data_IF_444136068576
#
_entry.id   IF_444136068576
#
_cell.length_a   1.000
_cell.length_b   1.000
_cell.length_c   1.000
_cell.angle_alpha   90.00
_cell.angle_beta   90.00
_cell.angle_gamma   90.00
#
_symmetry.space_group_name_H-M   'P 1'
#
loop_
_entity.id
_entity.type
_entity.pdbx_description
1 polymer ?
#
# COMPACT_ATOMS: atom_id res chain seq x y z
N UNK A 1 1.73 -14.24 11.47
CA UNK A 1 0.31 -15.14 11.68
C UNK A 1 0.76 -16.16 10.39
N UNK A 2 0.20 -17.20 11.28
CA UNK A 2 -0.12 -18.45 10.22
C UNK A 2 -1.10 -18.25 9.51
N UNK A 3 -0.92 -18.08 8.38
CA UNK A 3 -2.47 -17.94 7.35
C UNK A 3 -2.01 -19.29 6.53
N UNK A 4 -3.56 -19.83 6.73
CA UNK A 4 -4.08 -20.97 5.69
C UNK A 4 -3.62 -20.72 4.59
N UNK A 5 -3.02 -21.49 3.70
CA UNK A 5 -2.96 -22.24 2.38
C UNK A 5 -1.84 -20.85 1.50
N UNK A 6 -1.03 -20.11 2.46
CA UNK A 6 -0.29 -19.08 2.16
C UNK A 6 1.13 -19.38 1.46
N UNK A 7 1.32 -20.87 1.96
CA UNK A 7 2.94 -21.22 1.21
C UNK A 7 2.19 -22.19 -0.28
N UNK A 8 1.07 -22.53 -0.41
CA UNK A 8 0.48 -23.04 -1.35
C UNK A 8 0.05 -22.42 -2.27
N UNK A 9 -0.47 -20.82 -2.10
CA UNK A 9 -0.73 -20.03 -2.73
C UNK A 9 0.62 -18.83 -3.52
N UNK A 10 1.71 -19.24 -2.66
CA UNK A 10 3.10 -18.77 -3.31
C UNK A 10 3.30 -19.29 -4.43
N UNK A 11 3.25 -20.95 -4.20
CA UNK A 11 3.98 -21.86 -4.89
C UNK A 11 3.49 -21.89 -6.03
N UNK A 12 1.68 -21.71 -6.33
CA UNK A 12 0.59 -21.82 -7.32
C UNK A 12 1.82 -20.21 -8.28
N UNK A 13 1.66 -19.36 -7.57
CA UNK A 13 1.85 -17.60 -8.12
C UNK A 13 2.77 -17.97 -8.86
N UNK A 14 4.20 -18.39 -8.39
CA UNK A 14 5.63 -18.29 -8.89
C UNK A 14 5.21 -19.85 -10.22
N UNK A 15 4.93 -20.77 -10.19
CA UNK A 15 4.37 -21.41 -11.53
C UNK A 15 3.92 -20.87 -12.02
N UNK A 16 3.08 -20.52 -11.64
CA UNK A 16 2.34 -19.48 -13.18
C UNK A 16 2.64 -18.44 -13.60
N UNK A 17 3.74 -18.10 -13.20
CA UNK A 17 4.83 -16.48 -13.43
C UNK A 17 6.13 -17.64 -14.12
N UNK A 18 6.40 -18.79 -14.31
CA UNK A 18 7.41 -19.85 -14.79
C UNK A 18 8.77 -19.55 -13.85
N UNK A 19 8.83 -18.93 -12.56
CA UNK A 19 9.51 -19.12 -11.41
C UNK A 19 10.10 -20.12 -10.65
N UNK A 20 11.01 -20.57 -10.95
CA UNK A 20 11.46 -21.77 -10.23
C UNK A 20 11.47 -21.32 -8.82
N UNK A 21 11.26 -22.21 -7.72
CA UNK A 21 11.07 -22.25 -6.39
C UNK A 21 9.95 -22.83 -5.72
N UNK A 22 10.23 -23.30 -4.59
CA UNK A 22 8.60 -23.17 -3.74
C UNK A 22 8.03 -22.23 -2.48
N UNK A 23 9.33 -20.99 -2.25
CA UNK A 23 8.90 -20.21 -1.75
C UNK A 23 9.48 -18.17 -2.46
N UNK A 24 8.99 -16.96 -2.01
CA UNK A 24 9.71 -16.11 -2.19
C UNK A 24 11.02 -16.19 -1.92
N UNK A 25 11.50 -16.48 -0.53
CA UNK A 25 13.00 -16.34 -0.73
C UNK A 25 14.08 -17.42 -1.27
N UNK A 26 13.44 -18.33 -2.25
CA UNK A 26 14.38 -18.97 -3.28
C UNK A 26 14.12 -18.28 -4.93
N UNK A 27 13.80 -16.86 -4.73
CA UNK A 27 13.30 -16.17 -6.06
C UNK A 27 14.22 -14.73 -5.68
N UNK A 28 14.47 -14.31 -7.03
CA UNK A 28 14.84 -13.13 -6.93
C UNK A 28 13.50 -11.68 -7.01
N UNK A 29 12.51 -12.45 -6.61
CA UNK A 29 11.20 -10.92 -6.28
C UNK A 29 11.77 -10.53 -4.96
N UNK A 30 11.62 -9.55 -5.39
CA UNK A 30 11.19 -8.43 -4.39
C UNK A 30 10.02 -8.14 -3.52
N UNK A 31 9.31 -8.40 -2.13
CA UNK A 31 8.59 -8.92 -1.69
C UNK A 31 8.03 -7.69 -0.58
N UNK A 32 6.75 -7.51 -0.64
CA UNK A 32 6.12 -6.24 -0.10
C UNK A 32 4.90 -7.07 0.37
N UNK A 33 4.52 -6.47 2.20
CA UNK A 33 3.28 -7.21 2.70
C UNK A 33 3.07 -5.73 3.19
N UNK A 34 1.37 -5.65 2.78
CA UNK A 34 1.09 -4.64 2.85
C UNK A 34 -0.20 -4.73 3.74
N UNK A 35 -1.03 -3.21 4.29
CA UNK A 35 -2.46 -4.12 5.37
C UNK A 35 -3.46 -2.87 4.82
N UNK A 36 -3.83 -2.73 3.79
CA UNK A 36 -4.96 -1.84 2.97
C UNK A 36 -5.81 -2.19 2.32
N UNK A 37 -6.90 -2.89 1.65
CA UNK A 37 -7.82 -3.42 0.82
C UNK A 37 -7.79 -2.25 -0.46
N UNK A 38 -6.70 -2.41 -1.34
CA UNK A 38 -6.70 -1.11 -1.81
C UNK A 38 -6.22 -1.92 -3.43
N UNK A 39 -7.92 -1.89 -4.37
CA UNK A 39 -7.80 -2.62 -5.44
C UNK A 39 -6.72 -2.06 -6.17
N UNK A 40 -6.55 -0.70 -6.50
CA UNK A 40 -5.44 -0.09 -7.02
C UNK A 40 -4.11 -0.32 -7.18
N UNK A 41 -3.79 -1.05 -5.79
CA UNK A 41 -2.69 -1.67 -5.56
C UNK A 41 -2.14 -2.90 -6.26
N UNK A 42 -3.64 -3.52 -6.41
CA UNK A 42 -3.60 -5.01 -7.22
C UNK A 42 -3.66 -4.83 -8.79
N UNK A 43 -4.17 -3.49 -9.01
CA UNK A 43 -4.47 -3.56 -10.94
C UNK A 43 -2.99 -3.02 -11.05
N UNK A 44 -2.37 -2.43 -10.19
CA UNK A 44 -0.62 -1.78 -10.81
C UNK A 44 0.23 -2.55 -10.16
N UNK A 45 0.24 -3.47 -9.20
CA UNK A 45 0.60 -5.13 -9.56
C UNK A 45 0.93 -5.87 -10.29
N UNK A 46 -0.09 -6.21 -11.09
CA UNK A 46 -0.25 -7.19 -12.57
C UNK A 46 -0.44 -6.54 -13.47
N UNK A 47 -0.36 -5.01 -13.98
CA UNK A 47 0.23 -4.43 -14.91
C UNK A 47 1.58 -4.76 -15.02
N UNK A 48 2.59 -4.45 -14.17
CA UNK A 48 3.97 -4.58 -13.60
C UNK A 48 4.52 -6.03 -13.47
N UNK A 49 3.41 -7.31 -14.06
CA UNK A 49 4.00 -8.35 -14.31
C UNK A 49 4.06 -8.84 -12.58
N UNK A 50 3.83 -8.46 -11.80
CA UNK A 50 3.55 -8.89 -10.14
C UNK A 50 2.65 -9.94 -9.89
N UNK A 51 3.05 -10.92 -8.68
CA UNK A 51 2.17 -11.71 -8.00
C UNK A 51 1.78 -10.64 -6.76
N UNK A 52 0.25 -10.67 -6.76
CA UNK A 52 -0.54 -10.49 -5.67
C UNK A 52 -1.32 -11.79 -5.01
N UNK A 53 -0.86 -11.59 -3.60
CA UNK A 53 -1.37 -12.50 -2.24
C UNK A 53 -2.20 -12.38 -1.57
N UNK A 54 -3.68 -11.76 -1.58
CA UNK A 54 -4.53 -10.83 -0.82
C UNK A 54 -4.62 -12.45 0.47
N UNK A 55 -5.12 -12.09 1.86
CA UNK A 55 -5.51 -12.89 2.94
C UNK A 55 -7.28 -12.14 2.64
N UNK A 56 -8.14 -13.40 2.78
CA UNK A 56 -9.63 -12.84 2.44
C UNK A 56 -10.27 -13.56 3.63
N UNK A 57 -11.52 -13.40 3.92
CA UNK A 57 -12.26 -14.07 4.87
C UNK A 57 -13.37 -14.58 3.34
N UNK A 58 -12.59 -15.57 3.37
CA UNK A 58 -13.66 -17.01 2.50
C UNK A 58 -15.04 -17.36 2.72
N UNK A 59 -15.58 -16.80 3.65
CA UNK A 59 -17.01 -17.05 3.91
C UNK A 59 -17.61 -15.88 3.42
N UNK A 60 -17.16 -14.63 3.39
CA UNK A 60 -17.86 -13.22 1.74
C UNK A 60 -17.58 -14.16 0.50
N UNK A 61 -16.77 -14.65 0.12
CA UNK A 61 -16.69 -14.96 -1.17
C UNK A 61 -17.23 -16.83 -1.52
N UNK A 62 -18.62 -16.69 -0.50
CA UNK A 62 -19.10 -18.38 -0.79
C UNK A 62 -18.57 -19.54 -0.40
N UNK A 63 -17.02 -19.60 0.24
CA UNK A 63 -16.80 -20.47 0.87
C UNK A 63 -17.28 -20.85 2.19
N UNK A 64 -18.06 -22.05 2.27
CA UNK A 64 -18.43 -22.01 3.63
C UNK A 64 -17.37 -22.77 4.94
N UNK A 65 -16.75 -22.54 5.90
CA UNK A 65 -15.39 -23.17 6.95
C UNK A 65 -14.51 -22.93 7.13
N UNK A 66 -13.93 -21.83 6.30
CA UNK A 66 -12.35 -21.55 6.47
C UNK A 66 -12.73 -19.55 6.28
N UNK A 67 -12.53 -19.17 8.13
CA UNK A 67 -12.63 -17.93 8.33
C UNK A 67 -11.87 -16.44 7.52
N UNK A 68 -10.67 -17.31 7.29
CA UNK A 68 -9.02 -16.88 6.62
C UNK A 68 -8.35 -17.32 5.95
N UNK A 69 -8.02 -16.89 5.12
CA UNK A 69 -7.04 -18.18 3.97
C UNK A 69 -6.37 -16.58 3.17
N UNK A 70 -5.33 -17.53 2.48
CA UNK A 70 -4.47 -16.44 1.12
C UNK A 70 -5.31 -17.43 0.03
N UNK A 71 -5.60 -16.48 -1.13
CA UNK A 71 -5.79 -16.49 -2.57
C UNK A 71 -4.48 -15.82 -2.98
N UNK A 72 -4.66 -16.03 -4.95
CA UNK A 72 -3.66 -15.30 -5.67
C UNK A 72 -4.95 -15.03 -6.50
N UNK A 73 -4.65 -13.61 -6.71
CA UNK A 73 -5.10 -12.51 -7.88
C UNK A 73 -4.58 -13.38 -9.18
N UNK A 74 -5.09 -13.98 -9.82
CA UNK A 74 -4.38 -14.01 -11.26
C UNK A 74 -5.13 -12.84 -12.38
N UNK A 75 -6.40 -12.23 -12.55
CA UNK A 75 -6.10 -11.69 -13.01
C UNK A 75 -7.88 -10.32 -12.78
N UNK A 76 -7.23 -8.94 -12.99
CA UNK A 76 -8.48 -8.41 -12.36
C UNK A 76 -8.53 -7.19 -14.07
N UNK A 77 -10.36 -7.14 -14.08
CA UNK A 77 -10.25 -6.08 -14.83
C UNK A 77 -11.43 -5.06 -14.32
N UNK A 78 -11.25 -3.70 -14.79
CA UNK A 78 -11.92 -2.54 -13.83
C UNK A 78 -12.74 -2.04 -15.15
N UNK A 79 -12.86 -2.75 -16.10
CA UNK A 79 -14.43 -2.20 -17.10
C UNK A 79 -15.52 -3.11 -16.49
N UNK A 80 -15.38 -4.80 -16.77
CA UNK A 80 -16.14 -5.67 -16.14
C UNK A 80 -15.96 -5.53 -15.06
N UNK A 81 -15.41 -5.16 -14.07
CA UNK A 81 -15.22 -4.86 -12.09
C UNK A 81 -15.11 -5.94 -11.62
N UNK A 82 -14.89 -7.19 -12.40
CA UNK A 82 -14.63 -8.39 -12.01
C UNK A 82 -12.34 -8.72 -11.92
N UNK A 83 -12.79 -9.50 -10.15
CA UNK A 83 -11.26 -10.28 -10.63
C UNK A 83 -11.68 -11.76 -10.63
N UNK A 84 -10.33 -12.36 -10.92
CA UNK A 84 -10.06 -13.89 -10.72
C UNK A 84 -9.06 -14.12 -10.11
N UNK A 85 -9.73 -15.47 -8.93
CA UNK A 85 -8.74 -15.44 -7.52
C UNK A 85 -8.75 -17.12 -7.85
N UNK A 86 -7.50 -17.49 -7.69
CA UNK A 86 -7.06 -18.79 -7.34
C UNK A 86 -7.52 -19.33 -5.83
N UNK A 87 -8.48 -20.12 -5.81
CA UNK A 87 -8.92 -20.26 -4.32
C UNK A 87 -8.45 -21.91 -3.93
N UNK A 88 -7.43 -21.71 -2.86
CA UNK A 88 -6.42 -23.50 -2.57
C UNK A 88 -7.38 -24.48 -2.47
N UNK A 89 -8.53 -23.73 -1.72
CA UNK A 89 -9.09 -25.26 -0.92
C UNK A 89 -10.13 -25.87 -2.47
N UNK A 90 -10.71 -25.17 -3.34
CA UNK A 90 -11.26 -25.66 -4.76
C UNK A 90 -10.42 -26.35 -5.52
N UNK A 91 -8.79 -25.48 -5.58
CA UNK A 91 -7.79 -25.67 -6.03
C UNK A 91 -8.40 -25.23 -7.77
N UNK A 92 -8.85 -24.35 -8.03
CA UNK A 92 -10.10 -23.33 -9.14
C UNK A 92 -9.59 -22.06 -8.89
N UNK A 93 -9.65 -21.36 -10.29
CA UNK A 93 -9.85 -20.39 -10.18
C UNK A 93 -11.34 -19.40 -10.73
N UNK A 94 -11.53 -18.93 -9.70
CA UNK A 94 -13.10 -19.10 -9.24
C UNK A 94 -13.20 -16.95 -9.40
N UNK A 95 -14.06 -16.26 -10.11
CA UNK A 95 -14.65 -14.64 -10.85
C UNK A 95 -15.30 -14.51 -9.39
N UNK A 96 -15.26 -13.06 -9.12
CA UNK A 96 -15.90 -12.81 -8.29
C UNK A 96 -16.29 -11.03 -8.67
N UNK A 97 -17.37 -10.30 -8.67
CA UNK A 97 -17.00 -9.27 -8.43
C UNK A 97 -16.34 -8.31 -7.44
N UNK A 98 -15.41 -7.08 -8.13
CA UNK A 98 -14.23 -6.55 -7.44
C UNK A 98 -14.44 -5.92 -5.98
N UNK A 99 -15.90 -5.43 -5.55
CA UNK A 99 -16.33 -5.07 -4.65
C UNK A 99 -16.69 -6.42 -3.55
N UNK A 100 -16.95 -7.29 -3.92
CA UNK A 100 -17.14 -8.47 -3.21
C UNK A 100 -15.47 -8.99 -2.30
N UNK A 101 -14.69 -8.85 -3.53
CA UNK A 101 -13.64 -9.27 -3.15
C UNK A 101 -12.79 -8.05 -2.13
N UNK A 102 -13.25 -7.15 -1.99
CA UNK A 102 -12.69 -5.65 -1.48
C UNK A 102 -13.00 -6.48 -0.14
N UNK A 103 -14.69 -6.23 0.17
CA UNK A 103 -14.95 -6.62 1.43
C UNK A 103 -14.14 -8.07 1.72
N UNK A 104 -14.10 -8.89 1.09
CA UNK A 104 -13.71 -10.13 2.26
C UNK A 104 -11.86 -9.76 2.24
N UNK A 105 -11.45 -8.94 1.29
CA UNK A 105 -9.81 -8.43 1.92
C UNK A 105 -10.09 -7.85 2.82
N UNK A 106 -10.90 -6.31 3.02
CA UNK A 106 -10.93 -5.79 3.71
C UNK A 106 -10.85 -6.22 5.55
N UNK A 107 -12.10 -7.21 5.75
CA UNK A 107 -12.51 -7.69 6.74
C UNK A 107 -11.21 -8.87 7.58
N UNK A 108 -10.51 -8.78 6.69
CA UNK A 108 -8.86 -9.60 7.43
C UNK A 108 -8.09 -8.18 7.73
N UNK A 109 -8.25 -6.93 7.35
CA UNK A 109 -7.15 -5.56 7.89
C UNK A 109 -6.57 -5.41 6.68
N UNK A 110 -6.66 -5.90 5.22
CA UNK A 110 -6.40 -5.75 4.13
C UNK A 110 -4.83 -6.27 3.44
N UNK A 111 -4.23 -7.43 4.50
CA UNK A 111 -3.66 -7.47 4.68
C UNK A 111 -3.52 -9.02 2.87
N UNK A 112 -2.09 -8.26 2.46
CA UNK A 112 -1.69 -8.92 1.03
C UNK A 112 -0.17 -8.72 1.02
N UNK A 113 0.44 -9.97 0.52
CA UNK A 113 1.80 -9.92 -0.24
C UNK A 113 1.43 -9.45 -1.50
N UNK A 114 2.37 -8.48 -1.76
CA UNK A 114 2.78 -8.37 -3.35
C UNK A 114 3.97 -8.49 -4.09
N UNK A 115 4.95 -9.39 -4.61
CA UNK A 115 5.78 -9.95 -5.45
C UNK A 115 6.27 -8.89 -6.75
N UNK A 116 7.34 -8.69 -7.03
CA UNK A 116 7.99 -7.81 -8.33
C UNK A 116 9.64 -8.24 -8.66
N UNK A 117 9.22 -8.44 -10.17
CA UNK A 117 10.48 -9.12 -10.79
C UNK A 117 11.78 -8.02 -10.14
N UNK A 118 12.93 -8.54 -9.59
CA UNK A 118 13.98 -7.70 -9.18
C UNK A 118 14.40 -7.18 -10.65
N UNK A 119 13.94 -6.09 -10.92
CA UNK A 119 14.86 -5.31 -12.29
C UNK A 119 15.84 -4.30 -11.84
N UNK A 120 17.05 -4.13 -12.36
CA UNK A 120 18.41 -3.31 -11.85
C UNK A 120 18.34 -1.85 -12.06
N UNK A 121 16.64 -1.41 -12.49
CA UNK A 121 16.65 -0.04 -12.55
C UNK A 121 15.69 0.70 -11.64
N UNK A 122 15.29 -0.66 -10.74
CA UNK A 122 14.05 -0.30 -9.44
C UNK A 122 14.59 1.04 -8.62
N UNK A 123 14.31 1.44 -8.37
CA UNK A 123 15.04 2.48 -7.03
C UNK A 123 14.56 1.64 -6.18
N UNK A 124 15.46 1.71 -5.19
CA UNK A 124 15.44 0.99 -3.80
C UNK A 124 15.82 2.15 -2.66
N UNK A 125 14.24 2.46 -1.90
CA UNK A 125 14.65 3.52 -0.57
C UNK A 125 15.35 3.11 0.75
N UNK A 126 16.31 3.84 0.90
CA UNK A 126 16.94 3.01 1.78
C UNK A 126 16.40 4.44 2.85
N UNK A 127 15.79 4.07 4.04
CA UNK A 127 14.98 4.92 4.96
C UNK A 127 16.36 4.20 6.42
N UNK A 128 16.66 5.58 7.04
CA UNK A 128 17.54 5.14 8.29
C UNK A 128 16.36 4.63 9.23
N UNK A 129 17.16 3.58 9.69
CA UNK A 129 16.17 2.98 11.08
C UNK A 129 16.41 4.40 12.38
N UNK A 130 14.83 4.85 12.12
CA UNK A 130 14.92 5.94 13.79
C UNK A 130 13.79 5.41 14.60
N UNK A 131 13.95 4.36 14.71
CA UNK A 131 12.82 3.54 15.72
C UNK A 131 13.20 3.90 17.00
N UNK A 132 14.40 4.28 17.38
CA UNK A 132 15.19 4.11 18.94
C UNK A 132 15.31 5.50 18.96
N UNK A 133 14.93 6.73 18.04
CA UNK A 133 15.04 7.88 18.14
C UNK A 133 13.51 8.87 19.07
N UNK A 134 13.64 9.33 19.84
CA UNK A 134 12.65 9.69 20.63
C UNK A 134 12.55 11.32 20.41
N UNK A 135 11.56 11.85 19.99
CA UNK A 135 11.27 13.03 20.18
C UNK A 135 10.94 13.40 21.46
N UNK A 136 11.47 14.98 22.01
CA UNK A 136 11.31 15.47 22.73
C UNK A 136 9.71 16.28 23.04
N UNK A 137 9.26 16.18 24.53
CA UNK A 137 7.70 16.41 24.94
C UNK A 137 7.84 17.73 24.16
N UNK A 138 6.31 18.00 23.22
CA UNK A 138 6.22 19.40 23.07
C UNK A 138 6.46 19.42 21.00
N UNK A 139 7.21 18.65 20.85
CA UNK A 139 7.00 18.30 19.37
C UNK A 139 5.97 18.34 18.40
N UNK A 140 4.97 17.72 18.66
CA UNK A 140 3.63 17.36 18.17
C UNK A 140 3.19 18.87 17.42
N UNK A 141 3.30 20.08 17.88
CA UNK A 141 2.90 21.58 17.58
C UNK A 141 3.79 21.72 16.33
N UNK A 142 5.57 21.21 16.45
CA UNK A 142 6.21 21.60 15.28
C UNK A 142 6.10 20.98 14.38
N UNK A 143 5.45 19.30 14.48
CA UNK A 143 5.28 18.01 13.48
C UNK A 143 4.39 18.76 13.03
N UNK A 144 3.12 19.13 13.78
CA UNK A 144 2.22 19.81 12.54
C UNK A 144 2.23 20.53 12.07
N UNK A 145 3.05 22.05 12.59
CA UNK A 145 3.21 23.11 11.56
C UNK A 145 4.51 22.17 10.21
N UNK A 146 5.18 21.62 10.29
CA UNK A 146 6.10 21.36 9.26
C UNK A 146 5.04 20.65 8.24
N UNK A 147 4.28 19.41 8.41
CA UNK A 147 3.24 18.83 8.17
C UNK A 147 2.41 19.68 7.19
N UNK A 148 1.53 20.81 7.86
CA UNK A 148 0.90 21.65 7.19
C UNK A 148 1.94 22.58 5.84
N UNK A 149 2.79 23.05 6.25
CA UNK A 149 3.77 23.73 5.52
C UNK A 149 3.99 22.98 4.01
N UNK A 150 4.56 21.28 4.36
CA UNK A 150 4.62 20.41 3.81
C UNK A 150 3.41 20.29 2.53
N UNK A 151 2.42 20.74 3.29
CA UNK A 151 1.20 20.04 2.23
C UNK A 151 1.17 21.51 1.53
N UNK A 152 1.14 22.64 2.12
CA UNK A 152 1.30 24.46 1.35
C UNK A 152 1.87 24.17 0.39
N UNK A 153 2.96 23.67 0.24
CA UNK A 153 4.12 23.91 -0.73
C UNK A 153 4.58 22.75 -1.96
N UNK A 154 4.02 21.70 -1.44
CA UNK A 154 3.47 20.85 -2.22
C UNK A 154 1.96 21.36 -3.58
N UNK A 155 0.93 22.07 -2.56
CA UNK A 155 -0.72 22.86 -3.51
C UNK A 155 -0.17 23.60 -4.57
N UNK A 156 1.07 24.38 -3.63
CA UNK A 156 1.66 25.68 -4.72
C UNK A 156 2.25 25.31 -6.06
N UNK A 157 3.32 24.32 -5.83
CA UNK A 157 3.99 23.84 -7.18
C UNK A 157 2.69 22.92 -8.05
N UNK A 158 1.87 22.57 -7.25
CA UNK A 158 0.49 21.77 -8.59
C UNK A 158 0.17 22.59 -8.92
N UNK A 159 -0.49 23.62 -8.14
CA UNK A 159 -1.14 25.28 -8.83
C UNK A 159 -0.73 25.71 -9.91
N UNK A 160 0.84 25.77 -9.68
CA UNK A 160 1.92 26.44 -11.04
C UNK A 160 1.90 25.54 -12.23
N UNK A 161 1.47 24.38 -11.92
CA UNK A 161 1.70 23.00 -13.11
C UNK A 161 0.01 22.91 -13.63
N UNK A 162 -0.98 23.77 -13.07
CA UNK A 162 -2.09 23.83 -13.73
C UNK A 162 -3.38 23.06 -12.83
N UNK A 163 -2.66 22.66 -11.78
CA UNK A 163 -3.49 20.86 -11.15
C UNK A 163 -4.64 22.02 -10.43
N UNK A 164 -6.31 21.67 -10.25
CA UNK A 164 -6.80 22.07 -9.53
C UNK A 164 -7.49 21.18 -8.52
N UNK A 165 -8.73 21.25 -7.91
CA UNK A 165 -9.44 20.55 -7.34
C UNK A 165 -10.45 20.16 -8.00
N UNK A 166 -10.53 18.60 -7.66
CA UNK A 166 -11.35 17.82 -8.12
C UNK A 166 -11.74 16.80 -6.91
N UNK A 167 -12.97 16.10 -7.27
CA UNK A 167 -13.16 14.84 -6.20
C UNK A 167 -12.97 13.56 -6.10
N UNK A 168 -12.01 13.92 -7.56
CA UNK A 168 -11.56 12.55 -7.71
C UNK A 168 -10.27 12.75 -8.83
N UNK A 169 -9.02 11.71 -8.26
CA UNK A 169 -7.82 11.83 -9.09
C UNK A 169 -7.75 11.75 -10.48
N UNK A 170 -7.29 12.82 -11.40
CA UNK A 170 -7.36 12.78 -12.90
C UNK A 170 -6.27 13.89 -13.34
N UNK A 171 -5.23 13.15 -14.13
CA UNK A 171 -4.32 13.53 -14.29
C UNK A 171 -4.21 13.77 -16.04
N UNK A 172 -5.48 13.89 -16.57
CA UNK A 172 -6.23 14.28 -17.71
C UNK A 172 -6.00 15.48 -17.62
N UNK A 173 -7.13 15.82 -16.36
CA UNK A 173 -7.22 16.96 -16.10
C UNK A 173 -6.74 18.12 -15.13
N UNK A 174 -5.72 17.46 -14.90
CA UNK A 174 -4.89 18.02 -13.48
C UNK A 174 -6.14 18.13 -12.51
N UNK A 175 -6.68 17.43 -12.01
CA UNK A 175 -7.35 17.37 -10.79
C UNK A 175 -7.19 16.53 -9.59
N UNK A 176 -7.15 17.15 -8.70
CA UNK A 176 -7.11 16.16 -7.38
C UNK A 176 -7.99 16.69 -5.69
N UNK A 177 -8.67 15.55 -5.12
CA UNK A 177 -9.05 15.61 -4.09
C UNK A 177 -8.09 16.46 -2.89
N UNK A 178 -6.84 16.45 -3.20
CA UNK A 178 -6.27 16.81 -2.09
C UNK A 178 -5.93 18.19 -2.52
N UNK A 179 -6.55 19.02 -3.09
CA UNK A 179 -6.26 20.20 -3.92
C UNK A 179 -6.89 21.40 -2.88
N UNK A 180 -6.89 21.13 -1.47
CA UNK A 180 -7.43 22.09 0.09
C UNK A 180 -6.75 22.06 0.78
N UNK A 181 -7.23 23.34 1.71
CA UNK A 181 -6.42 23.23 2.83
C UNK A 181 -6.18 22.34 3.71
N UNK A 182 -4.74 22.19 4.49
CA UNK A 182 -4.44 21.18 4.92
C UNK A 182 -5.27 20.47 5.72
N UNK A 183 -6.05 21.67 6.65
CA UNK A 183 -7.27 21.11 7.65
C UNK A 183 -8.46 20.55 7.57
N UNK A 184 -8.71 20.62 5.72
CA UNK A 184 -9.63 20.40 4.79
C UNK A 184 -9.60 18.23 4.65
N UNK A 185 -7.88 17.62 4.81
CA UNK A 185 -7.35 16.86 3.99
C UNK A 185 -8.11 15.60 4.98
N UNK A 186 -8.28 14.51 4.58
CA UNK A 186 -8.69 13.33 5.29
C UNK A 186 -7.55 12.86 6.03
N UNK A 187 -7.54 12.17 7.24
CA UNK A 187 -6.44 11.84 8.21
C UNK A 187 -5.40 11.01 7.43
N UNK A 188 -5.99 10.19 6.59
CA UNK A 188 -4.62 9.63 5.38
C UNK A 188 -3.36 10.40 5.39
N UNK A 189 -4.05 11.35 4.21
CA UNK A 189 -3.29 11.98 3.46
C UNK A 189 -2.26 12.73 4.94
N UNK A 190 -3.30 13.44 5.84
CA UNK A 190 -2.36 14.66 6.79
C UNK A 190 -1.14 13.49 7.54
N UNK A 191 -1.68 12.33 7.49
CA UNK A 191 -0.90 11.17 8.61
C UNK A 191 0.60 10.97 7.19
N UNK A 192 0.20 11.06 6.79
CA UNK A 192 1.57 11.22 5.45
C UNK A 192 2.52 11.82 5.60
N UNK A 193 1.86 13.24 5.35
CA UNK A 193 2.77 14.66 5.73
C UNK A 193 3.55 14.45 7.17
N UNK A 194 2.40 14.07 8.18
CA UNK A 194 3.20 13.98 9.90
C UNK A 194 4.34 12.81 9.71
N UNK A 195 4.25 11.96 8.79
CA UNK A 195 5.44 10.89 9.23
C UNK A 195 6.55 11.53 8.47
N UNK A 196 6.57 12.47 7.36
CA UNK A 196 7.28 13.01 6.72
C UNK A 196 8.39 13.78 7.61
N UNK A 197 7.45 14.68 8.25
CA UNK A 197 7.74 15.61 9.38
C UNK A 197 8.51 15.33 10.60
N UNK A 198 7.91 13.91 11.18
CA UNK A 198 8.04 13.18 12.63
C UNK A 198 10.06 12.54 12.07
N UNK A 199 9.63 11.81 10.81
CA UNK A 199 11.36 11.35 10.27
C UNK A 199 12.28 12.67 10.11
N UNK A 200 12.26 13.61 9.43
CA UNK A 200 13.06 14.98 9.30
C UNK A 200 13.42 15.51 10.94
N UNK A 201 12.47 15.44 12.03
CA UNK A 201 12.81 15.96 13.01
C UNK A 201 14.03 14.84 13.79
N UNK A 202 13.35 13.89 13.88
CA UNK A 202 14.47 12.76 14.71
C UNK A 202 15.33 12.49 13.42
N UNK A 203 15.65 12.89 12.16
CA UNK A 203 16.82 12.59 11.44
C UNK A 203 17.96 13.66 11.88
N UNK A 204 17.46 14.90 12.65
CA UNK A 204 17.79 15.87 12.85
C UNK A 204 18.60 15.83 14.48
N UNK A 205 18.20 14.86 15.17
CA UNK A 205 18.24 14.62 16.25
C UNK A 205 19.38 13.69 16.68
N UNK A 206 19.23 12.78 15.68
CA UNK A 206 20.19 11.12 15.12
C UNK A 206 21.48 11.87 14.19
N UNK A 207 21.32 13.03 13.69
CA UNK A 207 22.77 13.71 13.49
C UNK A 207 23.67 14.37 14.18
N UNK A 208 23.23 14.73 15.48
CA UNK A 208 23.08 15.41 16.83
C UNK A 208 22.81 17.24 16.81
N UNK A 209 22.16 17.35 15.92
CA UNK A 209 21.20 18.46 15.92
C UNK A 209 20.68 18.72 17.28
N UNK A 210 20.47 19.85 17.66
CA UNK A 210 19.37 20.21 18.76
C UNK A 210 18.43 21.51 18.41
N UNK A 211 17.35 21.25 18.76
CA UNK A 211 16.37 21.80 18.39
C UNK A 211 15.64 22.56 19.52
N UNK A 212 16.11 23.75 19.59
CA UNK A 212 15.00 24.51 20.48
C UNK A 212 14.37 25.81 20.06
N UNK A 213 13.11 25.71 20.57
CA UNK A 213 12.00 26.99 20.88
C UNK A 213 12.54 28.09 21.54
N UNK A 214 12.63 29.42 20.39
CA UNK A 214 13.60 30.43 21.13
C UNK A 214 12.10 30.99 21.91
N UNK A 215 11.99 31.15 23.29
CA UNK A 215 11.05 31.89 23.43
C UNK A 215 10.82 33.53 23.78
#
# INVERSE_FOLDING_TARGET
MNIANYDECVKFALTQKGIEGDSFKDTNLRVYERHTANPGTVFTALRKGGIVIPVVNASLLGEYNVEVTATVVIKANQITDMVDLYVPKSNDIQTFPIATFVEAWDATGGVCTTAFPADAKTYHPKLLDLKHVELPNGFDELREAIAENAHDRWALERQSEGWTYGPKRDDSKLETPDMVPYAQLPESEKQYDRLMAEDTLKLLIALGYKIEKNG
#
